data_IF_327605199424
#
_entry.id   IF_327605199424
#
_cell.length_a   1.000
_cell.length_b   1.000
_cell.length_c   1.000
_cell.angle_alpha   90.00
_cell.angle_beta   90.00
_cell.angle_gamma   90.00
#
_symmetry.space_group_name_H-M   'P 1'
#
loop_
_entity.id
_entity.type
_entity.pdbx_description
1 polymer ?
#
# COMPACT_ATOMS: atom_id res chain seq x y z
N UNK A 1 -5.47 66.35 -31.10
CA UNK A 1 -4.14 65.61 -30.40
C UNK A 1 -3.04 65.94 -30.57
N UNK A 2 -2.37 66.30 -31.80
CA UNK A 2 -0.90 66.08 -32.31
C UNK A 2 -0.01 67.31 -32.05
N UNK A 3 -0.37 67.74 -31.17
CA UNK A 3 0.37 69.53 -31.35
C UNK A 3 1.12 69.39 -29.93
N UNK A 4 0.96 68.64 -29.30
CA UNK A 4 1.85 68.34 -27.52
C UNK A 4 2.82 67.43 -27.68
N UNK A 5 3.01 66.16 -28.42
CA UNK A 5 4.01 65.18 -28.76
C UNK A 5 5.38 65.68 -29.40
N UNK A 6 5.30 67.21 -30.44
CA UNK A 6 6.04 67.42 -30.83
C UNK A 6 6.84 68.37 -30.02
N UNK A 7 6.78 69.00 -29.06
CA UNK A 7 7.20 70.31 -28.10
C UNK A 7 8.21 69.36 -27.60
N UNK A 8 7.79 68.15 -26.79
CA UNK A 8 8.36 67.54 -25.89
C UNK A 8 9.72 66.87 -26.48
N UNK A 9 9.40 66.12 -27.33
CA UNK A 9 10.98 66.09 -28.23
C UNK A 9 12.10 66.74 -28.29
N UNK A 10 11.89 67.87 -28.63
CA UNK A 10 12.82 69.30 -29.06
C UNK A 10 13.09 69.33 -27.44
N UNK A 11 12.30 69.22 -26.49
CA UNK A 11 13.08 69.60 -25.25
C UNK A 11 13.82 68.51 -24.40
N UNK A 12 14.17 67.31 -25.00
CA UNK A 12 14.77 66.30 -24.82
C UNK A 12 16.23 66.52 -24.98
N UNK A 13 16.19 66.21 -26.51
CA UNK A 13 17.11 66.76 -27.42
C UNK A 13 18.43 67.74 -27.32
N UNK A 14 17.67 68.97 -26.37
CA UNK A 14 18.64 70.17 -26.15
C UNK A 14 19.18 69.61 -24.52
N UNK A 15 19.00 69.00 -23.77
CA UNK A 15 19.46 68.73 -23.00
C UNK A 15 20.83 67.53 -22.81
N UNK A 16 21.06 67.34 -24.00
CA UNK A 16 22.09 65.95 -23.76
C UNK A 16 23.69 66.08 -24.78
N UNK A 17 23.47 67.90 -24.93
CA UNK A 17 25.07 68.18 -25.33
C UNK A 17 25.94 68.82 -24.64
N UNK A 18 25.67 68.86 -23.10
CA UNK A 18 26.67 69.80 -21.82
C UNK A 18 27.52 68.82 -21.00
N UNK A 19 27.84 68.07 -21.44
CA UNK A 19 28.95 67.27 -20.71
C UNK A 19 29.68 66.22 -21.21
N UNK A 20 30.89 67.10 -21.94
CA UNK A 20 31.74 67.20 -22.25
C UNK A 20 33.13 68.35 -22.32
N UNK A 21 33.50 68.02 -21.30
CA UNK A 21 34.58 68.90 -21.25
C UNK A 21 35.50 68.89 -19.61
N UNK A 22 36.98 68.00 -20.26
CA UNK A 22 38.17 67.76 -19.57
C UNK A 22 38.66 67.58 -17.92
N UNK A 23 39.50 66.69 -17.96
CA UNK A 23 40.15 66.44 -17.14
C UNK A 23 41.27 65.64 -16.73
N UNK A 24 42.74 65.52 -17.62
CA UNK A 24 43.73 64.70 -17.52
C UNK A 24 44.78 64.68 -16.34
N UNK A 25 44.63 63.88 -15.47
CA UNK A 25 45.70 63.95 -14.22
C UNK A 25 46.10 62.19 -13.96
N UNK A 26 47.30 61.93 -14.50
CA UNK A 26 48.10 60.60 -14.18
C UNK A 26 48.04 60.67 -12.90
N UNK A 27 47.49 59.44 -12.07
CA UNK A 27 48.61 59.01 -10.63
C UNK A 27 48.10 56.89 -11.20
N UNK A 28 49.31 56.49 -11.66
CA UNK A 28 49.78 54.98 -10.98
C UNK A 28 49.99 54.82 -9.87
N UNK A 29 48.30 54.10 -9.59
CA UNK A 29 48.49 53.03 -8.32
C UNK A 29 47.91 51.89 -8.71
N UNK A 30 48.66 50.95 -8.45
CA UNK A 30 48.82 49.64 -9.16
C UNK A 30 47.51 48.86 -7.26
N UNK A 31 45.86 48.94 -8.24
CA UNK A 31 44.97 48.21 -7.85
C UNK A 31 45.40 47.49 -8.07
N UNK A 32 45.53 45.81 -7.16
CA UNK A 32 45.43 44.78 -7.82
C UNK A 32 43.32 44.26 -8.12
N UNK A 33 43.62 43.80 -8.81
CA UNK A 33 42.48 43.61 -9.33
C UNK A 33 42.18 41.85 -8.55
N UNK A 34 40.93 42.55 -7.87
CA UNK A 34 40.55 41.57 -6.59
C UNK A 34 39.65 40.62 -7.83
N UNK A 35 39.78 39.42 -8.00
CA UNK A 35 39.69 38.43 -8.80
C UNK A 35 38.11 38.36 -8.29
N UNK A 36 37.05 38.46 -8.71
CA UNK A 36 35.51 38.14 -8.02
C UNK A 36 35.58 36.98 -8.07
N UNK A 37 35.65 35.54 -6.88
CA UNK A 37 35.54 34.53 -7.42
C UNK A 37 34.05 34.69 -7.70
N UNK A 38 33.64 33.47 -8.61
CA UNK A 38 32.46 32.64 -8.80
C UNK A 38 31.30 32.11 -7.59
N UNK A 39 29.92 32.53 -7.24
CA UNK A 39 29.33 32.65 -5.97
C UNK A 39 29.75 30.96 -5.71
N UNK A 40 30.00 29.71 -6.06
CA UNK A 40 30.49 28.76 -5.80
C UNK A 40 31.71 28.16 -5.26
N UNK A 41 32.30 29.05 -4.95
CA UNK A 41 34.07 28.50 -4.85
C UNK A 41 34.38 29.50 -3.46
N UNK A 42 35.05 28.86 -2.63
CA UNK A 42 35.15 29.17 -1.08
C UNK A 42 36.91 29.23 -1.32
N UNK A 43 37.39 30.26 -0.79
CA UNK A 43 39.15 30.05 -1.05
C UNK A 43 39.69 30.16 0.51
N UNK A 44 40.45 29.40 1.00
CA UNK A 44 41.06 29.82 2.32
C UNK A 44 42.61 29.25 2.33
N UNK A 45 43.34 30.06 3.11
CA UNK A 45 44.57 30.10 3.21
C UNK A 45 44.93 28.95 4.06
N UNK A 46 46.46 28.38 3.90
CA UNK A 46 46.78 26.92 4.81
C UNK A 46 46.74 27.17 6.07
N UNK A 47 46.61 28.37 6.93
CA UNK A 47 46.57 28.28 8.73
C UNK A 47 44.83 28.68 8.33
N UNK A 48 43.81 29.28 7.75
CA UNK A 48 42.82 29.02 7.83
C UNK A 48 42.21 27.54 7.82
N UNK A 49 42.46 26.99 7.06
CA UNK A 49 42.47 25.27 6.55
C UNK A 49 42.69 24.47 7.89
N UNK A 50 43.88 24.74 8.50
CA UNK A 50 44.14 24.25 9.65
C UNK A 50 43.25 24.49 10.98
N UNK A 51 43.10 25.83 11.27
CA UNK A 51 41.93 26.43 12.02
C UNK A 51 40.61 26.19 11.75
N UNK A 52 40.16 25.54 10.77
CA UNK A 52 39.05 25.46 10.52
C UNK A 52 38.65 23.87 10.81
N UNK A 53 39.77 22.79 10.82
CA UNK A 53 39.85 22.12 10.96
C UNK A 53 39.25 21.12 9.69
N UNK A 54 39.70 21.29 8.44
CA UNK A 54 38.99 20.95 7.39
C UNK A 54 40.01 19.50 6.88
N UNK A 55 39.08 18.88 6.48
CA UNK A 55 39.82 17.60 6.22
C UNK A 55 38.94 16.90 5.09
N UNK A 56 40.18 15.98 3.86
CA UNK A 56 39.34 15.98 2.78
C UNK A 56 39.48 14.08 2.75
N UNK A 57 38.30 13.87 2.07
CA UNK A 57 38.47 12.11 1.69
C UNK A 57 37.62 12.27 0.50
N UNK A 58 37.39 10.93 0.37
CA UNK A 58 36.50 10.30 -0.71
C UNK A 58 35.27 10.08 -0.91
N UNK A 59 34.61 9.77 -1.59
CA UNK A 59 32.76 9.54 -1.36
C UNK A 59 33.75 8.04 -1.48
N UNK A 60 32.57 7.18 -0.40
CA UNK A 60 32.44 5.91 -0.76
C UNK A 60 31.45 5.36 -1.29
N UNK A 61 31.38 3.88 -1.52
CA UNK A 61 29.89 3.31 -1.45
C UNK A 61 30.34 1.85 -0.52
N UNK A 62 28.35 2.41 0.58
CA UNK A 62 28.96 1.77 1.18
C UNK A 62 27.00 1.29 1.35
N UNK A 63 26.98 0.00 2.13
CA UNK A 63 25.83 -0.87 1.99
C UNK A 63 24.99 -0.32 3.35
N UNK A 64 24.15 0.74 2.70
CA UNK A 64 23.16 1.56 3.62
C UNK A 64 21.73 0.55 3.18
N UNK A 65 21.18 0.70 4.55
CA UNK A 65 19.54 0.02 4.63
C UNK A 65 18.99 1.36 5.26
N UNK A 66 17.62 1.59 4.56
CA UNK A 66 17.07 2.72 5.10
C UNK A 66 15.85 2.02 5.29
N UNK A 67 15.36 3.08 6.42
CA UNK A 67 14.00 2.72 7.76
C UNK A 67 12.85 2.99 6.56
N UNK A 68 11.77 2.48 6.08
CA UNK A 68 10.33 3.12 5.89
C UNK A 68 9.37 2.86 6.70
N UNK A 69 9.26 4.24 7.18
CA UNK A 69 7.67 4.07 8.37
C UNK A 69 6.59 4.07 7.55
N UNK A 70 6.06 3.22 7.70
CA UNK A 70 4.64 2.83 7.18
C UNK A 70 3.48 2.77 8.03
N UNK A 71 2.25 3.13 7.53
CA UNK A 71 1.24 2.83 7.94
C UNK A 71 -0.26 1.76 7.61
N UNK A 72 -0.82 0.92 8.70
CA UNK A 72 -1.62 0.16 8.08
C UNK A 72 -2.62 -0.18 9.03
N UNK A 73 -3.71 -1.40 8.59
CA UNK A 73 -4.71 -2.18 9.33
C UNK A 73 -4.25 -3.24 9.50
N UNK A 74 -4.79 -3.81 10.64
CA UNK A 74 -4.89 -5.84 11.16
C UNK A 74 -6.15 -5.76 9.99
N UNK A 75 -5.91 -7.35 9.48
CA UNK A 75 -6.80 -7.87 8.61
C UNK A 75 -6.97 -8.82 8.74
N UNK A 76 -7.89 -9.48 7.76
CA UNK A 76 -7.98 -11.10 8.03
C UNK A 76 -8.32 -11.24 6.19
N UNK A 77 -7.43 -12.63 6.08
CA UNK A 77 -7.98 -12.97 4.59
C UNK A 77 -9.60 -13.24 4.29
N UNK A 78 -10.11 -13.43 3.16
CA UNK A 78 -10.93 -13.37 2.80
C UNK A 78 -12.14 -14.76 3.24
N UNK A 79 -11.25 -15.74 3.06
CA UNK A 79 -11.42 -17.33 3.46
C UNK A 79 -11.85 -17.10 4.75
N UNK A 80 -11.68 -16.17 5.68
CA UNK A 80 -11.49 -15.94 7.04
C UNK A 80 -13.04 -15.26 7.21
N UNK A 81 -13.43 -14.20 6.77
CA UNK A 81 -14.38 -13.28 6.51
C UNK A 81 -15.90 -14.34 5.87
N UNK A 82 -17.14 -14.73 6.48
CA UNK A 82 -18.16 -15.01 5.97
C UNK A 82 -19.72 -14.37 6.09
N UNK A 83 -19.57 -13.98 5.16
CA UNK A 83 -21.25 -13.21 4.83
C UNK A 83 -22.10 -14.30 4.68
N UNK A 84 -23.19 -14.12 5.77
CA UNK A 84 -24.34 -15.12 6.09
C UNK A 84 -25.61 -14.73 5.91
N UNK A 85 -26.12 -15.26 4.44
CA UNK A 85 -27.35 -14.94 3.94
C UNK A 85 -28.69 -16.25 3.85
N UNK A 86 -29.86 -15.87 3.69
CA UNK A 86 -30.37 -16.97 3.40
C UNK A 86 -31.38 -17.13 2.05
N UNK A 87 -30.79 -18.01 0.83
CA UNK A 87 -31.01 -18.10 0.01
C UNK A 87 -32.68 -17.40 -0.56
N UNK A 88 -33.41 -18.16 0.33
CA UNK A 88 -34.90 -18.46 0.06
C UNK A 88 -35.76 -17.23 0.64
N UNK A 89 -34.62 -16.28 1.67
CA UNK A 89 -35.56 -15.21 2.58
C UNK A 89 -36.39 -16.45 3.65
N UNK A 90 -37.26 -14.92 4.46
CA UNK A 90 -38.54 -15.46 5.21
C UNK A 90 -38.28 -14.92 6.08
N UNK A 91 -38.96 -14.95 7.94
CA UNK A 91 -39.45 -14.44 8.54
C UNK A 91 -38.39 -15.08 9.79
N UNK A 92 -37.92 -14.14 10.69
CA UNK A 92 -37.04 -14.78 11.49
C UNK A 92 -37.32 -15.07 13.16
N UNK A 93 -37.87 -16.67 13.30
CA UNK A 93 -38.33 -17.06 14.08
C UNK A 93 -37.44 -16.87 15.41
N UNK A 94 -36.44 -17.36 15.61
CA UNK A 94 -35.34 -17.00 16.69
C UNK A 94 -34.07 -16.66 16.38
N UNK A 95 -33.31 -16.21 17.07
CA UNK A 95 -31.39 -15.95 17.35
C UNK A 95 -31.08 -15.72 18.87
N UNK A 96 -30.21 -16.42 19.10
CA UNK A 96 -29.01 -15.59 20.39
C UNK A 96 -28.26 -15.25 20.44
N UNK A 97 -27.86 -14.84 19.40
CA UNK A 97 -26.54 -14.05 18.91
C UNK A 97 -26.58 -12.74 19.01
N UNK A 98 -25.29 -12.53 19.82
CA UNK A 98 -24.91 -10.78 19.82
C UNK A 98 -23.70 -10.86 19.17
N UNK A 99 -23.06 -9.79 18.25
CA UNK A 99 -22.13 -9.44 17.95
C UNK A 99 -20.50 -9.53 19.36
N UNK A 100 -19.54 -9.98 18.46
CA UNK A 100 -18.41 -10.85 19.84
C UNK A 100 -18.89 -12.16 20.33
N UNK A 101 -20.06 -12.71 19.98
CA UNK A 101 -20.38 -14.33 20.40
C UNK A 101 -19.48 -15.04 19.61
N UNK A 102 -19.02 -16.45 20.32
CA UNK A 102 -18.21 -17.11 19.47
C UNK A 102 -18.88 -18.36 18.70
N UNK A 103 -18.75 -18.75 17.47
CA UNK A 103 -19.32 -19.64 16.91
C UNK A 103 -18.63 -20.67 16.05
N UNK A 104 -18.81 -21.79 16.00
CA UNK A 104 -18.28 -22.95 15.41
C UNK A 104 -19.21 -22.96 13.89
N UNK A 105 -18.37 -23.84 13.20
CA UNK A 105 -18.89 -24.45 11.85
C UNK A 105 -20.38 -25.19 11.91
N UNK A 106 -21.07 -24.84 11.47
CA UNK A 106 -22.44 -25.86 11.59
C UNK A 106 -23.24 -25.49 12.61
N UNK A 107 -22.70 -24.73 13.48
CA UNK A 107 -23.69 -23.81 14.60
C UNK A 107 -25.01 -22.95 14.21
N UNK A 108 -25.80 -23.38 14.72
CA UNK A 108 -27.15 -22.74 14.52
C UNK A 108 -27.20 -21.41 14.52
N UNK A 109 -27.63 -20.27 13.77
CA UNK A 109 -27.12 -18.58 14.09
C UNK A 109 -28.46 -17.80 14.28
N UNK A 110 -29.39 -18.41 13.50
CA UNK A 110 -30.52 -17.96 13.09
C UNK A 110 -31.81 -19.81 13.26
N UNK A 111 -32.97 -19.54 13.31
CA UNK A 111 -34.08 -20.23 12.69
C UNK A 111 -35.13 -19.15 11.84
N UNK A 112 -35.53 -19.75 10.75
CA UNK A 112 -36.23 -19.23 10.32
C UNK A 112 -37.65 -19.73 9.55
N UNK A 113 -38.58 -19.08 9.14
CA UNK A 113 -39.63 -19.90 8.87
C UNK A 113 -40.02 -18.92 7.58
N UNK A 114 -40.51 -20.18 6.79
CA UNK A 114 -41.20 -19.46 5.12
C UNK A 114 -42.01 -20.27 4.56
N UNK A 115 -43.09 -20.21 4.15
CA UNK A 115 -43.86 -21.11 3.49
C UNK A 115 -43.26 -22.01 2.24
N UNK A 116 -42.69 -21.76 1.52
CA UNK A 116 -42.00 -21.90 0.39
C UNK A 116 -40.90 -23.30 0.80
N UNK A 117 -40.60 -23.32 2.33
CA UNK A 117 -39.91 -24.15 2.48
C UNK A 117 -40.77 -25.77 2.86
N UNK A 118 -42.16 -25.51 2.51
CA UNK A 118 -43.14 -26.36 2.91
C UNK A 118 -43.31 -26.86 1.44
N UNK A 119 -43.20 -25.82 0.78
CA UNK A 119 -43.68 -26.47 -0.64
C UNK A 119 -42.72 -27.27 -1.61
N UNK A 120 -41.05 -26.34 -1.27
CA UNK A 120 -39.96 -27.45 -1.55
C UNK A 120 -39.93 -28.86 -1.41
N UNK A 121 -40.42 -28.83 0.03
CA UNK A 121 -39.86 -29.79 0.27
C UNK A 121 -41.34 -31.44 -0.02
N UNK A 122 -42.48 -30.62 0.22
CA UNK A 122 -43.96 -31.20 -0.62
C UNK A 122 -43.91 -31.85 -2.69
N UNK A 123 -43.24 -30.92 -2.82
CA UNK A 123 -42.55 -31.49 -4.63
C UNK A 123 -41.85 -32.37 -4.39
N UNK A 124 -40.59 -32.06 -3.65
CA UNK A 124 -39.54 -33.11 -3.87
C UNK A 124 -39.96 -34.36 -3.76
N UNK A 125 -40.44 -34.62 -2.40
CA UNK A 125 -41.48 -35.94 -1.94
C UNK A 125 -42.69 -36.19 -2.93
N UNK A 126 -43.19 -35.75 -3.55
CA UNK A 126 -44.01 -35.99 -4.87
C UNK A 126 -43.46 -36.27 -6.15
N UNK A 127 -41.61 -35.70 -6.14
CA UNK A 127 -41.66 -35.74 -7.49
C UNK A 127 -40.98 -37.39 -7.26
N UNK A 128 -39.87 -37.50 -5.92
CA UNK A 128 -39.80 -39.08 -5.68
C UNK A 128 -40.61 -40.50 -5.65
N UNK A 129 -41.66 -40.42 -5.45
CA UNK A 129 -42.65 -41.12 -5.03
C UNK A 129 -42.90 -41.26 -6.61
N UNK A 130 -43.39 -40.31 -7.11
CA UNK A 130 -43.18 -40.46 -8.70
C UNK A 130 -42.23 -40.97 -9.85
N UNK A 131 -41.01 -40.98 -9.39
CA UNK A 131 -39.69 -41.38 -9.85
C UNK A 131 -39.63 -42.89 -9.65
N UNK A 132 -40.24 -43.32 -8.58
CA UNK A 132 -39.36 -44.67 -8.13
C UNK A 132 -40.84 -45.45 -8.83
N UNK A 133 -42.17 -45.41 -9.14
CA UNK A 133 -43.40 -45.52 -10.07
C UNK A 133 -42.63 -45.69 -11.42
N UNK A 134 -42.28 -44.52 -12.00
CA UNK A 134 -41.66 -44.40 -13.42
C UNK A 134 -40.39 -45.96 -13.51
N UNK A 135 -39.40 -45.90 -12.22
CA UNK A 135 -38.35 -46.83 -12.69
C UNK A 135 -38.94 -48.15 -12.46
N UNK A 136 -39.90 -48.02 -11.89
CA UNK A 136 -40.46 -49.62 -12.25
C UNK A 136 -40.67 -50.18 -13.54
N UNK A 137 -41.65 -49.24 -13.86
CA UNK A 137 -42.51 -49.10 -15.08
C UNK A 137 -41.20 -48.94 -16.02
N UNK A 138 -40.32 -48.13 -16.17
CA UNK A 138 -39.50 -48.69 -16.87
C UNK A 138 -38.35 -49.94 -17.32
N UNK A 139 -38.22 -50.61 -16.25
CA UNK A 139 -37.92 -51.50 -15.87
C UNK A 139 -38.83 -52.86 -16.62
N UNK A 140 -40.22 -52.73 -16.58
CA UNK A 140 -40.86 -53.69 -16.36
C UNK A 140 -40.72 -53.44 -18.04
N UNK A 141 -41.10 -52.62 -18.43
CA UNK A 141 -41.48 -52.19 -20.22
C UNK A 141 -40.27 -52.70 -20.74
N UNK A 142 -38.79 -52.27 -20.21
CA UNK A 142 -37.73 -52.99 -20.82
C UNK A 142 -37.54 -54.01 -21.17
N UNK A 143 -38.21 -54.95 -20.04
CA UNK A 143 -38.01 -56.95 -20.17
C UNK A 143 -39.12 -57.08 -21.30
N UNK A 144 -40.65 -56.40 -21.72
CA UNK A 144 -41.38 -57.17 -22.05
C UNK A 144 -40.81 -56.22 -23.72
N UNK A 145 -40.09 -55.51 -24.08
CA UNK A 145 -39.31 -55.18 -25.42
C UNK A 145 -38.16 -56.14 -25.94
N UNK A 146 -37.69 -56.72 -24.67
CA UNK A 146 -36.78 -57.61 -25.04
C UNK A 146 -37.29 -59.45 -25.70
N UNK A 147 -38.89 -59.08 -25.02
CA UNK A 147 -39.42 -60.33 -25.34
C UNK A 147 -40.19 -60.17 -26.90
N UNK A 148 -39.93 -59.10 -27.24
CA UNK A 148 -40.63 -58.00 -28.46
C UNK A 148 -42.72 -58.27 -28.27
N UNK A 149 -42.78 -58.26 -27.17
CA UNK A 149 -43.78 -57.78 -27.01
C UNK A 149 -44.57 -56.54 -26.44
N UNK A 150 -43.86 -55.99 -26.98
CA UNK A 150 -44.00 -54.45 -26.44
C UNK A 150 -43.10 -53.38 -27.75
N UNK A 151 -44.15 -52.35 -27.91
CA UNK A 151 -43.17 -51.09 -29.17
C UNK A 151 -42.70 -50.73 -28.71
N UNK A 152 -41.44 -50.05 -29.50
CA UNK A 152 -40.13 -49.30 -29.47
C UNK A 152 -41.10 -47.92 -29.29
N UNK A 153 -41.85 -47.76 -29.76
CA UNK A 153 -42.57 -45.81 -29.56
C UNK A 153 -42.61 -45.99 -27.49
N UNK A 154 -43.42 -46.84 -27.29
CA UNK A 154 -44.06 -46.44 -26.02
C UNK A 154 -42.38 -47.11 -24.92
N UNK A 155 -42.02 -47.93 -25.42
CA UNK A 155 -40.99 -47.83 -24.20
C UNK A 155 -40.01 -46.46 -23.99
N UNK A 156 -39.55 -45.66 -25.17
CA UNK A 156 -39.08 -44.27 -25.92
C UNK A 156 -40.07 -43.41 -24.65
N UNK A 157 -40.94 -43.17 -24.70
CA UNK A 157 -42.31 -42.70 -24.09
C UNK A 157 -41.57 -42.53 -22.71
N UNK A 158 -42.03 -44.34 -22.02
CA UNK A 158 -41.76 -44.62 -20.41
C UNK A 158 -40.25 -44.12 -20.13
N UNK A 159 -39.17 -44.50 -21.35
CA UNK A 159 -37.98 -44.10 -20.93
C UNK A 159 -37.82 -42.52 -20.94
N UNK A 160 -38.73 -41.96 -21.29
CA UNK A 160 -38.32 -40.55 -21.14
C UNK A 160 -38.94 -39.78 -20.04
N UNK A 161 -40.21 -40.42 -19.76
CA UNK A 161 -40.72 -40.06 -18.57
C UNK A 161 -39.82 -40.45 -17.35
N UNK A 162 -39.12 -41.44 -17.11
CA UNK A 162 -38.66 -41.86 -15.90
C UNK A 162 -37.24 -40.88 -16.04
N UNK A 163 -36.92 -40.48 -17.43
CA UNK A 163 -35.27 -39.27 -17.34
C UNK A 163 -35.74 -37.90 -16.98
N UNK A 164 -37.21 -37.64 -16.95
CA UNK A 164 -37.51 -36.40 -17.03
C UNK A 164 -38.19 -36.48 -15.11
N UNK A 165 -38.22 -37.47 -15.02
CA UNK A 165 -38.76 -37.31 -12.99
C UNK A 165 -37.37 -37.77 -12.22
N UNK A 166 -36.30 -38.23 -12.80
CA UNK A 166 -34.96 -38.09 -12.76
C UNK A 166 -34.51 -36.87 -12.56
N UNK A 167 -34.44 -36.29 -13.54
CA UNK A 167 -33.78 -34.76 -13.40
C UNK A 167 -34.58 -34.07 -12.55
N UNK A 168 -35.92 -34.20 -12.11
CA UNK A 168 -36.98 -33.04 -11.18
C UNK A 168 -36.35 -33.40 -10.19
N UNK A 169 -36.29 -34.58 -9.46
CA UNK A 169 -36.01 -35.02 -7.83
C UNK A 169 -34.28 -34.54 -8.05
N UNK A 170 -33.55 -34.99 -9.05
CA UNK A 170 -32.08 -33.82 -9.18
C UNK A 170 -32.28 -32.43 -8.40
N UNK A 171 -33.30 -31.54 -9.11
CA UNK A 171 -33.34 -30.24 -9.17
C UNK A 171 -33.92 -29.80 -7.71
N UNK A 172 -34.91 -30.41 -7.55
CA UNK A 172 -35.20 -30.54 -5.91
C UNK A 172 -34.61 -31.07 -4.96
N UNK A 173 -33.73 -31.92 -5.29
CA UNK A 173 -32.65 -31.92 -3.85
C UNK A 173 -31.29 -31.09 -4.06
N UNK A 174 -31.17 -30.63 -4.71
CA UNK A 174 -30.05 -29.47 -5.24
C UNK A 174 -30.57 -28.43 -4.27
N UNK A 175 -31.78 -27.81 -4.66
CA UNK A 175 -32.47 -26.57 -3.90
C UNK A 175 -32.85 -26.68 -2.10
N UNK A 176 -33.19 -28.18 -1.82
CA UNK A 176 -33.25 -28.47 -0.43
C UNK A 176 -32.05 -28.48 0.01
N UNK A 177 -30.73 -29.28 -0.50
CA UNK A 177 -29.72 -28.82 0.23
C UNK A 177 -29.12 -27.20 0.20
N UNK A 178 -29.65 -26.36 -0.51
CA UNK A 178 -29.26 -24.92 -0.69
C UNK A 178 -29.82 -24.79 0.55
N UNK A 179 -31.14 -24.56 1.31
CA UNK A 179 -31.35 -24.01 2.19
C UNK A 179 -30.99 -25.23 3.45
N UNK A 180 -29.92 -25.67 3.40
CA UNK A 180 -29.66 -26.85 4.46
C UNK A 180 -30.50 -28.09 5.09
N UNK A 181 -31.85 -28.42 4.23
CA UNK A 181 -32.63 -29.79 4.61
C UNK A 181 -32.20 -30.65 3.79
N UNK A 182 -31.55 -32.11 4.26
CA UNK A 182 -30.92 -33.07 4.05
C UNK A 182 -32.05 -33.77 3.47
N UNK A 183 -31.92 -33.95 1.76
CA UNK A 183 -33.31 -34.90 1.54
C UNK A 183 -33.42 -36.52 1.92
N UNK A 184 -32.31 -36.78 2.28
CA UNK A 184 -31.69 -38.23 2.60
C UNK A 184 -32.56 -38.71 3.47
N UNK A 185 -33.29 -37.16 4.79
CA UNK A 185 -33.69 -38.00 5.83
C UNK A 185 -34.75 -37.30 5.85
N UNK A 186 -35.22 -36.30 4.77
CA UNK A 186 -36.57 -36.00 4.41
C UNK A 186 -37.84 -37.16 4.43
N UNK A 187 -38.63 -37.54 5.01
CA UNK A 187 -39.94 -38.17 5.19
C UNK A 187 -41.33 -37.35 5.25
N UNK A 188 -42.55 -37.78 4.72
CA UNK A 188 -43.86 -36.90 4.91
C UNK A 188 -44.29 -36.61 6.17
N UNK A 189 -43.87 -36.82 7.85
CA UNK A 189 -43.80 -36.86 9.06
C UNK A 189 -42.85 -35.33 9.52
N UNK A 190 -41.99 -35.02 8.01
CA UNK A 190 -41.05 -34.68 8.91
C UNK A 190 -40.77 -32.85 7.91
N UNK A 191 -41.82 -32.84 7.14
CA UNK A 191 -42.00 -31.36 6.80
C UNK A 191 -42.19 -30.25 7.67
N UNK A 192 -41.34 -29.64 7.32
CA UNK A 192 -40.91 -27.95 8.43
C UNK A 192 -41.40 -26.75 8.06
N UNK A 193 -41.64 -25.96 8.37
CA UNK A 193 -42.02 -24.64 7.67
C UNK A 193 -40.84 -23.77 8.46
N UNK A 194 -39.84 -24.60 9.09
CA UNK A 194 -38.79 -23.63 9.87
C UNK A 194 -37.43 -24.52 9.65
N UNK A 195 -36.22 -23.56 8.95
CA UNK A 195 -34.86 -24.16 8.68
C UNK A 195 -34.29 -23.25 9.37
N UNK A 196 -33.24 -24.24 10.26
CA UNK A 196 -32.60 -23.81 10.49
C UNK A 196 -30.52 -22.76 9.66
N UNK A 197 -30.54 -21.73 10.04
CA UNK A 197 -29.38 -20.95 9.28
C UNK A 197 -28.35 -21.25 9.93
N UNK A 198 -27.07 -21.46 9.79
CA UNK A 198 -25.83 -22.28 9.87
C UNK A 198 -24.42 -21.48 9.83
N UNK A 199 -23.83 -21.57 10.69
CA UNK A 199 -22.24 -20.77 10.04
C UNK A 199 -21.51 -21.76 9.09
N UNK A 200 -21.00 -21.44 8.07
CA UNK A 200 -19.71 -21.92 7.23
C UNK A 200 -18.93 -21.86 7.56
N UNK A 201 -18.22 -20.98 8.76
CA UNK A 201 -17.18 -21.06 9.08
C UNK A 201 -16.90 -21.07 10.98
N UNK A 202 -16.02 -21.54 11.75
CA UNK A 202 -15.67 -21.58 13.04
C UNK A 202 -15.08 -19.76 13.00
N UNK A 203 -15.77 -19.20 14.18
CA UNK A 203 -14.90 -17.53 14.46
C UNK A 203 -16.21 -17.06 15.41
N UNK A 204 -16.03 -15.71 15.12
CA UNK A 204 -16.53 -14.54 15.95
C UNK A 204 -17.78 -13.74 15.36
N UNK A 205 -18.62 -13.48 15.96
CA UNK A 205 -19.74 -12.71 15.26
C UNK A 205 -19.30 -11.44 15.00
N UNK A 206 -19.20 -10.98 13.95
CA UNK A 206 -18.74 -9.45 13.70
C UNK A 206 -19.80 -8.70 14.10
N UNK A 207 -21.24 -8.99 13.25
CA UNK A 207 -22.25 -8.32 13.12
C UNK A 207 -23.29 -9.02 13.21
N UNK A 208 -24.76 -8.69 13.59
CA UNK A 208 -25.72 -9.32 13.72
C UNK A 208 -26.93 -8.65 12.92
N UNK A 209 -27.33 -8.26 12.00
CA UNK A 209 -28.54 -7.62 11.14
C UNK A 209 -29.71 -7.89 11.39
N UNK A 210 -29.96 -8.71 11.92
CA UNK A 210 -32.09 -9.16 12.16
C UNK A 210 -32.30 -9.28 13.28
N UNK A 211 -33.42 -9.40 13.50
CA UNK A 211 -34.31 -9.49 15.08
C UNK A 211 -35.62 -10.26 14.92
N UNK A 212 -35.80 -10.70 16.05
CA UNK A 212 -37.09 -11.78 16.10
C UNK A 212 -38.12 -10.90 15.11
N UNK A 213 -38.74 -11.99 14.68
CA UNK A 213 -39.61 -11.15 13.78
C UNK A 213 -39.79 -10.06 12.66
N UNK A 214 -38.29 -9.94 12.25
CA UNK A 214 -37.84 -9.44 10.38
C UNK A 214 -37.96 -9.85 9.61
N UNK A 215 -38.78 -9.10 8.76
CA UNK A 215 -38.62 -10.64 7.10
C UNK A 215 -37.32 -9.83 6.71
N UNK A 216 -36.54 -11.07 5.56
CA UNK A 216 -35.26 -11.18 5.41
C UNK A 216 -35.85 -11.90 3.73
N UNK A 217 -34.68 -11.12 2.96
CA UNK A 217 -34.90 -11.51 1.65
C UNK A 217 -33.70 -12.55 1.15
N UNK A 218 -33.66 -12.82 0.22
CA UNK A 218 -32.20 -13.34 -0.27
C UNK A 218 -31.05 -12.55 -0.52
N UNK A 219 -31.48 -11.66 -0.47
CA UNK A 219 -30.03 -10.05 -0.50
C UNK A 219 -29.65 -9.86 0.62
N UNK A 220 -30.44 -10.09 1.48
CA UNK A 220 -29.85 -9.85 3.28
C UNK A 220 -28.67 -10.10 3.25
N UNK A 221 -27.78 -9.64 3.79
CA UNK A 221 -26.65 -9.99 4.85
C UNK A 221 -27.16 -10.25 6.08
N UNK A 222 -27.59 -11.60 6.95
CA UNK A 222 -27.92 -11.55 8.31
C UNK A 222 -26.98 -11.51 9.37
N UNK A 223 -25.49 -12.24 8.97
CA UNK A 223 -24.75 -12.10 9.79
C UNK A 223 -23.36 -12.04 9.30
N UNK A 224 -22.32 -11.27 9.55
CA UNK A 224 -21.01 -11.59 9.50
C UNK A 224 -20.25 -12.06 10.20
N UNK A 225 -19.41 -13.76 10.09
CA UNK A 225 -18.87 -14.06 10.78
C UNK A 225 -17.31 -14.21 10.63
N UNK A 226 -16.41 -13.59 11.35
CA UNK A 226 -15.14 -13.47 11.30
C UNK A 226 -13.93 -14.67 12.43
N UNK A 227 -13.28 -14.68 11.13
CA UNK A 227 -12.19 -16.03 11.85
C UNK A 227 -10.58 -15.13 12.45
N UNK A 228 -10.66 -15.05 13.58
CA UNK A 228 -9.03 -14.25 14.19
C UNK A 228 -8.08 -14.97 14.40
N UNK A 229 -7.99 -16.11 13.71
CA UNK A 229 -6.73 -17.48 14.30
C UNK A 229 -5.86 -16.99 13.02
N UNK A 230 -6.14 -16.58 12.33
CA UNK A 230 -4.73 -15.98 11.32
C UNK A 230 -5.27 -14.65 10.83
N UNK A 231 -4.42 -14.02 11.52
CA UNK A 231 -4.59 -12.08 11.00
C UNK A 231 -3.23 -11.93 10.30
N UNK A 232 -3.16 -11.13 9.13
CA UNK A 232 -2.47 -9.95 8.51
C UNK A 232 -1.92 -8.63 8.80
N UNK A 233 -0.96 -8.32 8.32
CA UNK A 233 -0.78 -6.99 8.40
C UNK A 233 -1.26 -6.28 6.60
N UNK A 234 -2.19 -5.28 6.45
CA UNK A 234 -2.42 -4.49 5.73
C UNK A 234 -1.46 -3.14 5.44
N UNK A 235 -0.29 -3.06 4.99
CA UNK A 235 0.48 -1.69 5.15
C UNK A 235 0.42 -0.87 4.07
N UNK A 236 -0.03 0.58 3.90
CA UNK A 236 0.02 1.19 3.24
C UNK A 236 1.52 1.93 2.63
N UNK A 237 2.01 2.22 1.30
CA UNK A 237 3.21 2.23 1.19
C UNK A 237 3.33 3.22 -0.07
N UNK A 238 3.99 4.29 -0.49
CA UNK A 238 3.92 5.00 -1.98
C UNK A 238 4.40 4.69 -2.64
N UNK A 239 3.75 4.88 -4.02
CA UNK A 239 4.80 4.34 -4.86
C UNK A 239 6.37 4.54 -4.92
N UNK A 240 6.73 5.90 -5.15
CA UNK A 240 7.97 6.38 -4.95
C UNK A 240 9.02 5.09 -3.92
N UNK A 241 8.73 4.29 -3.05
CA UNK A 241 8.91 3.40 -2.03
C UNK A 241 8.64 1.60 -2.80
N UNK A 242 8.29 1.64 -4.08
CA UNK A 242 7.75 -0.07 -4.16
C UNK A 242 9.55 -0.06 -4.64
N UNK A 243 10.16 0.13 -4.92
CA UNK A 243 11.77 -0.95 -5.07
C UNK A 243 12.39 -1.12 -3.96
N UNK A 244 11.73 -0.79 -2.60
CA UNK A 244 12.80 -0.34 -1.83
C UNK A 244 12.33 -1.67 -0.79
N UNK A 245 10.95 -2.18 -1.30
CA UNK A 245 10.24 -3.52 -0.14
C UNK A 245 10.42 -4.71 -1.16
N UNK A 246 10.76 -5.74 -0.16
CA UNK A 246 10.44 -7.00 -1.43
C UNK A 246 9.61 -8.19 -0.41
N UNK A 247 9.80 -9.38 -0.86
CA UNK A 247 8.84 -10.58 -0.33
C UNK A 247 10.26 -11.11 0.83
N UNK A 248 9.87 -10.94 1.98
CA UNK A 248 10.56 -12.09 3.09
C UNK A 248 11.14 -11.00 3.89
N UNK A 249 11.08 -9.42 3.80
CA UNK A 249 11.48 -8.66 4.65
C UNK A 249 10.78 -8.36 5.50
N UNK A 250 12.07 -8.31 7.01
CA UNK A 250 11.31 -8.11 8.44
C UNK A 250 10.58 -6.95 8.82
N UNK A 251 9.22 -6.59 9.19
CA UNK A 251 8.81 -5.56 9.49
C UNK A 251 8.79 -5.16 11.13
N UNK A 252 9.02 -4.38 12.06
CA UNK A 252 8.33 -4.13 13.17
C UNK A 252 7.36 -3.87 13.06
N UNK A 253 6.39 -3.47 14.24
CA UNK A 253 5.27 -2.58 14.67
C UNK A 253 4.75 -2.65 15.67
N UNK A 254 4.05 -1.48 15.90
CA UNK A 254 3.51 -1.03 16.81
C UNK A 254 1.78 -0.92 16.79
N UNK A 255 1.14 -1.77 17.91
CA UNK A 255 -0.49 -1.86 17.58
C UNK A 255 -0.89 -0.10 18.05
N UNK A 256 -1.71 0.30 17.76
CA UNK A 256 -2.77 1.64 18.40
C UNK A 256 -1.60 2.53 19.32
N UNK A 257 -0.54 2.73 18.76
CA UNK A 257 0.23 3.53 19.80
C UNK A 257 1.06 2.48 21.26
N UNK A 258 0.81 1.74 21.07
CA UNK A 258 1.22 0.78 22.04
C UNK A 258 2.66 1.04 22.28
N UNK A 259 3.54 0.82 23.11
CA UNK A 259 4.96 0.69 23.39
C UNK A 259 5.36 -0.81 23.08
N UNK A 260 4.65 -2.01 22.89
CA UNK A 260 5.12 -3.58 22.93
C UNK A 260 5.29 -3.19 21.44
N UNK A 261 6.67 -3.64 20.86
CA UNK A 261 7.17 -4.12 19.42
C UNK A 261 6.98 -5.21 19.32
N UNK A 262 6.21 -5.81 17.90
CA UNK A 262 5.89 -6.81 17.00
C UNK A 262 6.63 -6.59 16.16
N UNK A 263 6.73 -8.54 15.60
CA UNK A 263 7.44 -8.75 14.64
C UNK A 263 6.60 -9.39 13.38
N UNK A 264 6.73 -8.91 12.10
CA UNK A 264 6.18 -9.31 10.93
C UNK A 264 7.10 -9.97 9.63
N UNK A 265 6.63 -10.43 8.82
CA UNK A 265 7.44 -10.44 7.92
C UNK A 265 6.36 -10.61 6.75
N UNK A 266 7.16 -10.01 5.42
CA UNK A 266 6.07 -9.88 4.32
C UNK A 266 6.30 -10.93 3.46
N UNK A 267 4.56 -11.14 2.90
CA UNK A 267 4.83 -12.32 2.47
C UNK A 267 3.97 -12.06 0.87
N UNK A 268 3.60 -10.72 0.69
CA UNK A 268 3.10 -10.31 -0.67
C UNK A 268 3.10 -9.02 -0.63
N UNK A 269 3.73 -8.41 -1.70
CA UNK A 269 3.35 -6.97 -2.30
C UNK A 269 2.35 -7.11 -3.34
N UNK A 270 1.50 -5.92 -3.28
CA UNK A 270 0.97 -5.35 -4.49
C UNK A 270 1.21 -5.45 -5.90
N UNK A 271 0.56 -5.75 -6.77
CA UNK A 271 0.84 -5.24 -8.15
C UNK A 271 0.28 -4.34 -9.10
N UNK A 272 -0.36 -3.19 -8.42
CA UNK A 272 -1.49 -2.32 -8.64
C UNK A 272 -1.27 -1.10 -7.92
N UNK A 273 -1.15 -0.55 -8.30
CA UNK A 273 -1.07 1.26 -7.67
C UNK A 273 -2.60 1.89 -8.08
N UNK A 274 -2.99 2.13 -6.65
CA UNK A 274 -4.30 3.50 -6.63
C UNK A 274 -4.16 4.49 -7.18
N UNK A 275 -5.15 5.03 -7.13
CA UNK A 275 -5.15 6.35 -7.32
C UNK A 275 -4.76 7.58 -7.05
N UNK A 276 -4.52 7.21 -5.58
CA UNK A 276 -3.56 8.35 -4.14
C UNK A 276 -1.79 7.76 -4.41
N UNK A 277 -1.52 7.54 -5.63
CA UNK A 277 -0.21 6.57 -5.91
C UNK A 277 -0.09 5.86 -4.47
N UNK A 278 -0.63 4.85 -3.76
CA UNK A 278 0.03 4.17 -3.05
C UNK A 278 -0.34 3.05 -3.43
N UNK A 279 0.56 1.88 -2.67
CA UNK A 279 0.26 0.48 -3.18
C UNK A 279 0.06 -0.29 -2.10
N UNK A 280 -0.28 -1.69 -1.73
CA UNK A 280 -0.73 -2.49 -0.73
C UNK A 280 0.01 -3.46 -0.52
N UNK A 281 0.86 -3.65 0.86
CA UNK A 281 1.89 -4.48 1.31
C UNK A 281 1.37 -5.77 2.22
N UNK A 282 1.16 -6.59 2.75
CA UNK A 282 0.96 -7.36 3.27
C UNK A 282 2.01 -8.73 4.10
N UNK A 283 1.80 -8.24 4.98
CA UNK A 283 2.82 -9.21 6.36
C UNK A 283 2.03 -10.03 7.21
N UNK A 284 2.90 -11.50 7.25
CA UNK A 284 2.08 -12.28 8.47
C UNK A 284 3.04 -12.14 9.88
N UNK A 285 1.98 -11.95 10.58
CA UNK A 285 2.51 -11.69 12.10
C UNK A 285 3.27 -12.55 12.37
N UNK A 286 4.68 -12.62 13.25
CA UNK A 286 5.80 -13.57 13.94
C UNK A 286 5.03 -13.70 15.63
N UNK A 287 4.87 -15.03 15.48
CA UNK A 287 4.53 -15.49 17.15
C UNK A 287 3.16 -15.03 17.58
N UNK A 288 2.64 -15.15 18.54
CA UNK A 288 0.73 -14.44 19.46
C UNK A 288 1.05 -13.48 19.66
N UNK A 289 0.19 -12.38 18.91
CA UNK A 289 0.37 -11.19 20.12
C UNK A 289 -1.48 -10.90 20.49
N UNK A 290 -1.28 -10.96 21.81
CA UNK A 290 -2.54 -11.22 22.73
C UNK A 290 -3.53 -9.69 22.21
N UNK A 291 -4.68 -9.83 22.42
CA UNK A 291 -5.57 -8.67 21.66
C UNK A 291 -5.62 -7.63 20.64
N UNK A 292 -5.05 -8.62 19.37
CA UNK A 292 -4.84 -8.21 18.42
C UNK A 292 -6.28 -8.68 17.25
N UNK A 293 -7.10 -7.33 16.72
CA UNK A 293 -8.40 -7.16 16.37
C UNK A 293 -8.40 -6.99 14.75
N UNK A 294 -8.92 -7.66 14.07
CA UNK A 294 -9.37 -6.60 12.58
C UNK A 294 -10.01 -5.80 12.72
N UNK A 295 -9.05 -4.56 11.91
CA UNK A 295 -9.55 -3.41 12.15
C UNK A 295 -8.42 -2.28 13.07
N UNK A 296 -7.52 -2.86 13.73
CA UNK A 296 -6.68 -2.53 14.69
C UNK A 296 -5.70 -1.77 13.56
N UNK A 297 -5.19 -0.51 13.90
CA UNK A 297 -4.55 0.34 13.48
C UNK A 297 -2.55 -0.04 13.97
N UNK A 298 -1.99 0.18 12.90
CA UNK A 298 -0.67 -0.16 12.87
C UNK A 298 0.65 0.72 12.69
N UNK A 299 1.44 1.13 12.92
CA UNK A 299 2.79 1.96 12.35
C UNK A 299 3.68 0.66 12.65
N UNK A 300 4.09 0.69 11.10
CA UNK A 300 5.28 -0.16 11.05
C UNK A 300 6.66 0.43 10.64
N UNK A 301 7.90 -0.57 10.51
CA UNK A 301 8.72 -0.14 10.34
C UNK A 301 9.51 -1.07 9.67
N UNK A 302 9.73 -0.87 8.07
CA UNK A 302 9.91 -2.19 7.32
C UNK A 302 11.82 -1.66 7.20
N UNK A 303 12.49 -2.82 6.95
CA UNK A 303 13.63 -2.97 6.90
C UNK A 303 14.12 -2.53 5.41
N UNK A 304 14.29 -1.77 4.69
CA UNK A 304 14.48 -1.64 2.96
C UNK A 304 15.74 -2.80 2.89
N UNK A 305 15.86 -3.09 1.88
CA UNK A 305 17.10 -3.64 1.40
C UNK A 305 17.99 -2.83 1.64
N UNK A 306 19.22 -3.71 1.67
CA UNK A 306 20.58 -2.91 1.79
C UNK A 306 21.10 -2.39 0.28
N UNK A 307 20.83 -1.23 -0.08
CA UNK A 307 21.49 -0.80 -1.25
C UNK A 307 23.15 -0.35 -1.23
N UNK A 308 24.29 -0.78 -2.27
CA UNK A 308 25.34 -0.31 -2.22
C UNK A 308 24.69 1.38 -3.32
N UNK A 309 25.47 2.17 -2.25
CA UNK A 309 25.05 3.95 -2.28
C UNK A 309 26.23 4.42 -2.29
N UNK A 310 26.18 6.04 -2.91
CA UNK A 310 27.70 7.08 -2.82
C UNK A 310 27.32 7.44 -1.25
N UNK A 311 27.84 7.30 -0.40
CA UNK A 311 28.00 7.94 0.82
C UNK A 311 29.37 8.36 1.76
N UNK A 312 28.82 9.77 2.12
CA UNK A 312 29.62 10.63 2.72
C UNK A 312 29.27 11.13 4.54
N UNK A 313 30.51 11.26 5.39
CA UNK A 313 29.72 10.77 6.73
C UNK A 313 28.89 12.57 6.66
N UNK A 314 28.03 12.07 7.45
CA UNK A 314 26.77 13.28 7.97
C UNK A 314 27.22 14.70 7.82
N UNK A 315 28.63 14.48 8.44
CA UNK A 315 28.94 16.25 9.04
C UNK A 315 29.77 16.88 7.56
N UNK A 316 29.77 16.24 6.59
CA UNK A 316 30.35 16.89 5.35
C UNK A 316 29.03 17.56 4.92
N UNK A 317 27.98 17.34 5.47
CA UNK A 317 27.05 17.73 4.16
C UNK A 317 26.50 18.91 5.22
N UNK A 318 26.11 20.10 4.16
CA UNK A 318 25.71 21.29 4.85
C UNK A 318 24.64 21.91 3.86
N UNK A 319 23.51 22.30 4.82
CA UNK A 319 22.15 23.15 4.31
C UNK A 319 22.20 24.83 4.26
N UNK A 320 22.26 24.76 3.47
CA UNK A 320 22.14 26.57 2.80
C UNK A 320 20.58 26.89 1.90
N UNK A 321 19.69 27.85 2.35
CA UNK A 321 18.89 28.11 1.61
C UNK A 321 17.84 26.92 1.41
N UNK A 322 17.34 26.07 1.97
CA UNK A 322 16.45 25.07 2.02
C UNK A 322 17.33 23.63 0.90
N UNK A 323 18.92 24.15 0.57
CA UNK A 323 19.55 22.90 -0.22
C UNK A 323 20.23 22.80 0.53
N UNK A 324 20.77 21.19 -0.13
CA UNK A 324 21.79 20.65 0.61
C UNK A 324 23.25 20.69 -0.31
N UNK A 325 24.11 20.85 0.59
CA UNK A 325 25.46 21.04 -0.18
C UNK A 325 26.38 20.07 0.16
N UNK A 326 27.67 20.03 -0.61
CA UNK A 326 29.22 19.43 -0.03
C UNK A 326 30.15 20.19 -0.64
N UNK A 327 31.35 20.33 -0.37
CA UNK A 327 32.34 20.89 -0.40
C UNK A 327 33.68 20.01 -1.31
N UNK A 328 33.89 20.45 -2.37
CA UNK A 328 34.59 19.80 -3.13
C UNK A 328 35.93 20.30 -3.21
N UNK A 329 37.42 20.13 -3.20
CA UNK A 329 38.72 20.85 -3.45
C UNK A 329 38.66 20.85 -4.94
N UNK A 330 39.12 21.83 -5.47
CA UNK A 330 39.15 22.47 -6.84
C UNK A 330 40.35 22.43 -6.80
N UNK A 331 41.32 23.58 -6.62
CA UNK A 331 42.27 23.93 -6.69
C UNK A 331 43.52 24.11 -5.82
N UNK A 332 44.68 23.94 -6.28
CA UNK A 332 45.64 24.90 -4.90
C UNK A 332 46.51 26.39 -5.95
N UNK A 333 46.22 27.66 -4.85
CA UNK A 333 47.13 28.65 -5.91
C UNK A 333 48.27 29.26 -5.17
N UNK A 334 49.03 29.74 -5.42
CA UNK A 334 49.99 30.61 -4.42
C UNK A 334 49.89 32.29 -5.09
N UNK A 335 49.39 32.91 -4.15
CA UNK A 335 48.86 34.43 -4.12
C UNK A 335 49.88 35.03 -3.30
N UNK A 336 50.13 36.10 -3.62
CA UNK A 336 51.06 36.92 -2.58
C UNK A 336 52.64 35.92 -1.75
N UNK A 337 52.84 34.76 -2.24
CA UNK A 337 53.62 33.94 -1.75
C UNK A 337 52.80 33.15 -0.74
N UNK A 338 51.80 33.19 -0.18
CA UNK A 338 50.66 32.36 0.73
C UNK A 338 49.98 31.74 -0.41
N UNK A 339 50.10 30.10 0.06
CA UNK A 339 49.24 29.41 -0.44
C UNK A 339 47.80 29.02 0.27
N UNK A 340 47.07 29.16 -1.53
CA UNK A 340 45.44 29.22 -0.88
C UNK A 340 44.96 28.11 -1.53
N UNK A 341 43.54 27.33 -0.86
CA UNK A 341 43.18 26.48 -1.90
C UNK A 341 41.56 27.08 -1.85
N UNK A 342 41.03 26.21 -3.39
CA UNK A 342 39.64 26.46 -3.11
C UNK A 342 39.09 25.27 -3.23
N UNK A 343 37.63 25.60 -2.92
CA UNK A 343 36.85 24.41 -2.46
C UNK A 343 35.42 24.92 -2.86
N UNK A 344 35.01 24.23 -4.11
CA UNK A 344 33.44 24.68 -4.75
C UNK A 344 32.59 23.70 -4.07
N UNK A 345 31.15 24.51 -3.76
CA UNK A 345 30.62 23.93 -3.03
C UNK A 345 29.42 23.46 -4.05
N UNK A 346 28.71 22.64 -3.79
CA UNK A 346 28.01 20.91 -4.66
C UNK A 346 27.12 20.82 -4.41
N UNK A 347 25.88 21.07 -5.29
CA UNK A 347 24.18 20.92 -4.41
C UNK A 347 24.13 19.49 -4.85
N UNK A 348 23.79 18.76 -3.50
CA UNK A 348 23.61 17.57 -4.01
C UNK A 348 22.15 17.11 -3.39
N UNK A 349 21.32 15.83 -3.57
CA UNK A 349 20.07 15.12 -2.67
C UNK A 349 20.45 14.45 -1.64
N UNK A 350 20.45 14.88 -0.57
CA UNK A 350 20.21 13.42 0.54
C UNK A 350 19.31 12.69 0.16
N UNK A 351 19.69 10.81 0.48
CA UNK A 351 19.66 9.62 0.52
C UNK A 351 19.23 9.66 1.66
N UNK A 352 19.24 7.81 2.11
CA UNK A 352 19.22 7.32 3.31
C UNK A 352 20.09 7.72 4.53
N UNK A 353 20.32 7.81 5.69
CA UNK A 353 20.87 8.52 6.41
C UNK A 353 21.08 7.25 7.96
N UNK A 354 22.50 6.36 7.94
CA UNK A 354 22.51 5.37 8.54
C UNK A 354 24.01 5.44 9.21
N UNK A 355 24.25 4.86 10.77
CA UNK A 355 25.29 4.97 11.02
C UNK A 355 26.08 5.64 11.08
N UNK A 356 25.88 7.28 11.03
CA UNK A 356 26.81 8.51 10.83
C UNK A 356 27.56 9.07 9.34
N UNK A 357 26.67 7.88 8.20
CA UNK A 357 26.64 8.36 6.90
C UNK A 357 25.48 8.34 5.98
N UNK A 358 25.52 9.31 5.17
CA UNK A 358 24.16 10.09 4.62
C UNK A 358 24.73 9.75 2.94
N UNK A 359 23.71 8.75 2.09
CA UNK A 359 23.68 8.43 1.34
C UNK A 359 23.66 10.22 0.61
N UNK A 360 24.25 10.31 -0.91
CA UNK A 360 24.34 11.23 -1.93
C UNK A 360 24.04 11.19 -3.09
N UNK A 361 23.01 12.11 -3.70
CA UNK A 361 22.76 11.48 -5.35
C UNK A 361 23.39 12.97 -5.53
N UNK A 362 24.29 12.75 -6.38
CA UNK A 362 25.05 13.89 -6.72
C UNK A 362 24.57 13.93 -8.55
N UNK A 363 24.74 15.49 -8.96
CA UNK A 363 24.38 16.16 -10.52
C UNK A 363 25.30 15.15 -10.97
N UNK A 364 24.51 14.77 -12.58
CA UNK A 364 24.63 14.20 -14.00
C UNK A 364 26.00 14.75 -14.32
N UNK A 365 26.75 13.98 -14.62
CA UNK A 365 28.18 13.91 -15.67
C UNK A 365 29.37 14.82 -14.14
N UNK A 366 28.83 14.43 -13.10
CA UNK A 366 30.14 15.15 -11.77
C UNK A 366 30.77 13.33 -11.68
N UNK A 367 32.24 13.44 -11.52
CA UNK A 367 33.27 12.64 -11.84
C UNK A 367 33.71 12.78 -9.93
N UNK A 368 32.51 11.71 -9.51
CA UNK A 368 32.80 11.55 -7.92
C UNK A 368 34.45 10.48 -7.61
N UNK A 369 34.70 9.40 -8.34
CA UNK A 369 36.36 8.80 -8.79
C UNK A 369 37.27 9.70 -8.25
N UNK A 370 37.90 10.74 -8.80
CA UNK A 370 38.67 11.97 -8.53
C UNK A 370 38.38 12.89 -7.59
N UNK A 371 37.21 13.15 -7.49
CA UNK A 371 37.00 14.29 -6.53
C UNK A 371 37.44 14.13 -4.84
N UNK A 372 38.17 14.92 -4.38
CA UNK A 372 38.58 15.33 -2.37
C UNK A 372 37.72 15.90 -1.95
N UNK A 373 36.80 15.17 -1.00
CA UNK A 373 35.46 15.60 -0.80
C UNK A 373 36.09 16.41 0.65
N UNK A 374 35.34 17.81 1.32
CA UNK A 374 35.58 18.15 2.69
C UNK A 374 34.67 17.61 3.83
N UNK A 375 35.16 16.00 4.02
CA UNK A 375 34.81 15.05 4.94
C UNK A 375 34.22 15.59 6.41
N UNK A 376 35.07 16.75 6.79
CA UNK A 376 35.21 17.87 8.34
C UNK A 376 35.76 18.90 8.07
N UNK A 377 34.76 19.59 8.72
CA UNK A 377 34.87 21.52 8.70
C UNK A 377 33.75 22.19 7.76
N UNK A 378 33.08 21.50 6.85
CA UNK A 378 32.24 21.83 6.05
C UNK A 378 31.36 23.30 6.49
N UNK A 379 30.91 23.14 7.65
CA UNK A 379 30.09 24.03 8.77
C UNK A 379 31.17 25.65 8.29
N UNK A 380 32.10 25.49 8.89
CA UNK A 380 33.07 26.15 8.61
C UNK A 380 33.43 27.32 7.47
N UNK A 381 33.53 26.38 6.08
CA UNK A 381 33.16 26.72 4.55
C UNK A 381 32.13 27.78 4.26
N UNK A 382 31.04 26.97 5.48
CA UNK A 382 29.84 27.68 4.63
C UNK A 382 29.92 29.42 5.61
N UNK A 383 30.57 28.77 6.31
CA UNK A 383 30.22 30.50 7.48
C UNK A 383 31.62 31.13 6.92
N UNK A 384 32.50 31.19 6.14
CA UNK A 384 33.43 31.55 5.61
C UNK A 384 32.73 32.20 4.41
N UNK A 385 31.96 31.29 3.63
CA UNK A 385 31.00 32.00 2.43
C UNK A 385 30.52 33.08 2.56
N UNK A 386 29.73 32.59 3.36
CA UNK A 386 28.37 33.59 4.12
C UNK A 386 29.43 35.21 4.71
N UNK A 387 30.44 35.22 5.83
CA UNK A 387 31.12 36.27 5.79
C UNK A 387 31.72 37.11 5.10
N UNK A 388 32.47 36.19 3.95
CA UNK A 388 33.00 36.73 2.46
C UNK A 388 31.90 37.94 1.83
N UNK A 389 30.52 37.04 0.97
CA UNK A 389 29.48 37.70 0.99
C UNK A 389 29.05 39.03 1.37
N UNK A 390 28.74 39.18 2.69
CA UNK A 390 28.61 40.40 3.76
C UNK A 390 29.77 41.51 3.20
N UNK A 391 30.98 41.08 3.66
CA UNK A 391 31.78 41.91 3.20
C UNK A 391 31.90 43.16 1.45
N UNK A 392 31.39 42.53 0.55
CA UNK A 392 31.26 43.00 -0.22
C UNK A 392 29.98 43.44 -1.15
N UNK A 393 29.03 44.27 0.01
CA UNK A 393 27.82 45.15 -0.29
C UNK A 393 28.33 46.46 0.26
#
# INVERSE_FOLDING_TARGET
>A
MTRYHFKLIILITVLAIAFVSCGKATKTEAEGKEEVLPEDIVELREDQIKLANIETGKIELRSMSGTLKVSGTVSVAPQNLATVSMPMGGFVKSTNLMPGNSVRKGQTLAILENQEFIDIQQNYLEAKNKLEYAEAEYARHKELYKDDVYSQKNLQQVTTDYKNLKSLVSAFKQKLELIGINPARLTEDRISRSVALVSPISGYVKAVNVSIGKSVSSSDVLFEIVNTDKLFLELTLFEKDADKVANGEKIRFYINNETEQHDAVIYQTGKSINNDKTYKVYANVVGHCKNMLPGMYVNAVIQAKSNQVSSVPSESIVSFDDKDYIFVHDKDKVENGKKMTEYRMIQIQKGVEADGFTEIILPEGFNFKAARLVIKGAYNLLSAKKNAGEMSC
#
